data_IF_751542062862
#
_entry.id   IF_751542062862
#
_cell.length_a   1.000
_cell.length_b   1.000
_cell.length_c   1.000
_cell.angle_alpha   90.00
_cell.angle_beta   90.00
_cell.angle_gamma   90.00
#
_symmetry.space_group_name_H-M   'P 1'
#
loop_
_entity.id
_entity.type
_entity.pdbx_description
1 polymer ?
#
# COMPACT_ATOMS: atom_id res chain seq x y z
N UNK A 1 3.37 -21.83 9.68
CA UNK A 1 3.59 -20.29 8.71
C UNK A 1 3.37 -18.74 9.36
N UNK A 2 3.68 -18.41 8.83
CA UNK A 2 3.28 -16.67 10.03
C UNK A 2 2.92 -15.96 8.88
N UNK A 3 1.35 -15.67 9.04
CA UNK A 3 0.13 -14.80 8.47
C UNK A 3 1.23 -13.55 8.13
N UNK A 4 1.63 -12.88 7.04
CA UNK A 4 1.97 -12.28 6.68
C UNK A 4 0.71 -11.17 6.50
N UNK A 5 0.33 -10.41 7.63
CA UNK A 5 -0.54 -9.16 7.67
C UNK A 5 -0.83 -8.44 5.90
N UNK A 6 -1.86 -8.55 5.61
CA UNK A 6 -1.65 -7.88 4.20
C UNK A 6 -1.43 -6.59 4.30
N UNK A 7 -1.34 -5.19 5.25
CA UNK A 7 -0.78 -4.92 5.87
C UNK A 7 0.58 -4.28 5.65
N UNK A 8 1.43 -5.58 6.26
CA UNK A 8 2.80 -5.40 5.69
C UNK A 8 3.05 -5.42 4.22
N UNK A 9 2.66 -6.06 3.39
CA UNK A 9 2.72 -6.41 2.04
C UNK A 9 2.50 -4.92 1.15
N UNK A 10 1.69 -4.16 1.41
CA UNK A 10 1.55 -2.67 1.33
C UNK A 10 1.88 -1.92 1.36
N UNK A 11 2.68 -1.60 2.49
CA UNK A 11 3.95 -0.98 3.13
C UNK A 11 5.11 -1.02 2.44
N UNK A 12 5.02 -2.75 2.02
CA UNK A 12 6.79 -3.00 1.55
C UNK A 12 6.59 -2.47 -0.03
N UNK A 13 5.79 -2.55 -1.03
CA UNK A 13 5.62 -1.81 -1.91
C UNK A 13 5.90 -0.50 -2.23
N UNK A 14 5.62 0.24 -1.10
CA UNK A 14 5.77 1.87 -1.48
C UNK A 14 6.88 1.99 -1.25
N UNK A 15 7.50 1.09 0.23
CA UNK A 15 8.86 1.71 0.52
C UNK A 15 10.05 1.20 -0.93
N UNK A 16 9.75 -0.19 -1.28
CA UNK A 16 10.30 -0.39 -2.55
C UNK A 16 10.46 0.25 -4.06
N UNK A 17 9.05 0.74 -3.93
CA UNK A 17 9.32 1.76 -5.20
C UNK A 17 9.82 3.42 -4.84
N UNK A 18 9.52 3.58 -3.82
CA UNK A 18 10.30 4.82 -3.69
C UNK A 18 11.66 4.58 -3.17
N UNK A 19 12.16 4.10 -2.69
CA UNK A 19 13.67 3.75 -2.74
C UNK A 19 13.97 3.29 -4.24
N UNK A 20 13.72 2.52 -4.79
CA UNK A 20 14.35 2.45 -6.22
C UNK A 20 13.82 3.64 -7.23
N UNK A 21 13.02 4.67 -7.10
CA UNK A 21 12.89 6.26 -7.31
C UNK A 21 13.97 6.69 -7.02
N UNK A 22 14.39 6.84 -5.42
CA UNK A 22 15.37 7.43 -4.99
C UNK A 22 16.76 7.07 -5.49
N UNK A 23 16.97 5.65 -5.20
CA UNK A 23 18.18 5.58 -6.13
C UNK A 23 18.46 6.31 -7.62
N UNK A 24 17.32 5.76 -8.48
CA UNK A 24 17.35 6.56 -10.22
C UNK A 24 17.53 7.95 -10.34
N UNK A 25 16.83 8.75 -9.32
CA UNK A 25 17.32 9.68 -9.31
C UNK A 25 18.60 10.39 -9.19
N UNK A 26 19.13 9.94 -8.42
CA UNK A 26 20.35 10.31 -7.12
C UNK A 26 21.35 9.95 -8.37
N UNK A 27 21.20 8.86 -9.30
CA UNK A 27 22.60 8.60 -10.10
C UNK A 27 22.44 10.11 -11.14
N UNK A 28 24.05 9.46 -11.76
CA UNK A 28 24.25 10.40 -13.03
C UNK A 28 23.82 9.63 -13.83
N UNK A 29 23.49 8.83 -14.21
CA UNK A 29 22.93 8.04 -15.72
C UNK A 29 21.31 7.73 -15.12
N UNK A 30 20.69 8.08 -15.85
CA UNK A 30 19.33 8.30 -15.90
C UNK A 30 18.80 7.07 -16.71
N UNK A 31 18.04 5.78 -16.22
CA UNK A 31 17.62 5.02 -16.73
C UNK A 31 15.96 5.74 -16.38
N UNK A 32 15.47 6.00 -17.83
CA UNK A 32 13.91 6.33 -17.68
C UNK A 32 12.88 5.01 -17.56
N UNK A 33 13.72 3.56 -17.52
CA UNK A 33 12.69 2.43 -17.68
C UNK A 33 12.70 2.20 -16.22
N UNK A 34 13.76 2.35 -15.50
CA UNK A 34 13.28 2.48 -13.53
C UNK A 34 12.59 3.23 -13.52
N UNK A 35 12.73 4.51 -13.97
CA UNK A 35 11.73 5.57 -13.14
C UNK A 35 10.63 5.13 -13.53
N UNK A 36 9.83 4.45 -14.72
CA UNK A 36 8.46 4.68 -15.26
C UNK A 36 8.11 3.20 -14.07
N UNK A 37 9.22 2.37 -14.43
CA UNK A 37 8.90 1.40 -13.08
C UNK A 37 8.16 1.27 -11.88
N UNK A 38 9.26 2.25 -11.44
CA UNK A 38 9.49 3.11 -9.95
C UNK A 38 8.18 3.35 -9.56
N UNK A 39 7.56 4.32 -10.80
CA UNK A 39 6.10 5.02 -10.13
C UNK A 39 5.14 4.13 -10.34
N UNK A 40 5.34 3.13 -11.15
CA UNK A 40 3.85 2.49 -11.66
C UNK A 40 4.26 0.96 -10.01
N UNK A 41 4.92 0.79 -9.53
CA UNK A 41 5.04 0.18 -8.56
C UNK A 41 4.63 0.80 -7.20
N UNK A 42 5.25 2.20 -7.54
CA UNK A 42 4.30 3.09 -6.16
C UNK A 42 3.46 3.78 -5.96
N UNK A 43 2.71 3.89 -7.31
CA UNK A 43 1.01 4.17 -7.67
C UNK A 43 0.56 2.98 -6.62
N UNK A 44 0.98 1.93 -7.38
CA UNK A 44 0.48 0.49 -7.13
C UNK A 44 0.16 0.09 -5.63
N UNK A 45 1.53 0.04 -4.65
CA UNK A 45 1.41 0.23 -3.45
C UNK A 45 0.86 1.37 -2.72
N UNK A 46 0.56 2.53 -2.92
CA UNK A 46 -0.30 3.53 -2.54
C UNK A 46 -2.02 2.92 -3.21
N UNK A 47 -2.34 2.84 -4.04
CA UNK A 47 -3.48 1.93 -4.56
C UNK A 47 -4.22 1.22 -3.67
N UNK A 48 -3.13 -0.38 -3.40
CA UNK A 48 -3.46 -1.19 -2.34
C UNK A 48 -4.03 -0.74 -1.22
N UNK A 49 -2.70 0.19 -0.64
CA UNK A 49 -2.66 1.37 0.64
C UNK A 49 -4.15 1.89 1.11
N UNK A 50 -4.69 2.93 0.66
CA UNK A 50 -5.65 3.32 0.57
C UNK A 50 -6.98 2.87 0.30
N UNK A 51 -7.31 1.46 -0.70
CA UNK A 51 -7.76 0.49 -0.82
C UNK A 51 -7.93 -0.23 0.52
N UNK A 52 -6.91 -0.79 1.36
CA UNK A 52 -7.28 -0.92 2.41
C UNK A 52 -7.39 -0.25 3.70
N UNK A 53 -7.22 0.88 3.66
CA UNK A 53 -7.60 1.95 4.48
C UNK A 53 -8.97 2.34 4.52
N UNK A 54 -9.78 2.48 3.37
CA UNK A 54 -11.08 2.85 2.66
C UNK A 54 -11.74 1.63 3.55
N UNK A 55 -11.53 0.12 3.13
CA UNK A 55 -11.94 -1.13 4.00
C UNK A 55 -12.21 -0.80 5.09
N UNK A 56 -11.02 -0.88 5.75
CA UNK A 56 -10.61 -0.59 6.98
C UNK A 56 -12.05 0.26 7.81
N UNK A 57 -12.46 1.68 7.24
CA UNK A 57 -13.40 2.23 7.77
C UNK A 57 -14.58 2.26 7.78
N UNK A 58 -15.16 1.30 7.03
CA UNK A 58 -16.29 0.71 6.70
C UNK A 58 -16.58 -0.43 7.82
N UNK A 59 -15.80 -0.90 8.45
CA UNK A 59 -15.67 -2.15 9.55
C UNK A 59 -16.00 -0.88 10.59
N UNK A 60 -16.10 0.17 10.80
CA UNK A 60 -16.84 1.24 12.14
C UNK A 60 -18.25 1.41 11.89
N UNK A 61 -19.05 0.70 11.10
CA UNK A 61 -20.27 1.51 11.12
C UNK A 61 -21.50 0.21 10.99
N UNK A 62 -21.02 -1.58 11.41
CA UNK A 62 -21.83 -1.96 11.85
C UNK A 62 -21.25 -2.87 12.87
N UNK A 63 -21.52 -2.04 14.50
CA UNK A 63 -21.53 -3.25 15.64
C UNK A 63 -22.62 -2.35 16.35
N UNK A 64 -23.85 -2.17 15.85
CA UNK A 64 -24.98 -1.75 16.88
C UNK A 64 -26.17 -2.33 15.74
N UNK A 65 -26.67 -3.10 16.09
CA UNK A 65 -27.75 -3.81 15.96
C UNK A 65 -27.95 -5.74 16.68
N UNK A 66 -28.18 -5.73 17.66
CA UNK A 66 -28.88 -7.21 17.91
C UNK A 66 -28.11 -8.10 19.12
N UNK A 67 -28.43 -6.59 20.86
CA UNK A 67 -28.75 -7.35 21.91
C UNK A 67 -29.82 -6.49 22.42
N UNK A 68 -30.61 -6.41 21.91
CA UNK A 68 -31.98 -5.57 22.82
C UNK A 68 -33.12 -6.88 22.38
N UNK A 69 -33.26 -7.72 22.65
CA UNK A 69 -34.35 -8.73 23.20
C UNK A 69 -34.31 -10.24 23.60
N UNK A 70 -35.04 -10.24 24.81
CA UNK A 70 -35.00 -11.77 25.80
C UNK A 70 -34.05 -11.94 26.96
#
# INVERSE_FOLDING_TARGET
MKKINSQVLNTFFIILGGAMLLFEISGDEKNVYILIVGIILLMFGLYRATNHWVYTKDDHKQENESDENI
#
